data_IF_828860082699
#
_entry.id   IF_828860082699
#
_cell.length_a   1.000
_cell.length_b   1.000
_cell.length_c   1.000
_cell.angle_alpha   90.00
_cell.angle_beta   90.00
_cell.angle_gamma   90.00
#
_symmetry.space_group_name_H-M   'P 1'
#
loop_
_entity.id
_entity.type
_entity.pdbx_description
1 polymer ?
#
# COMPACT_ATOMS: atom_id res chain seq x y z
N UNK A 1 4.01 -12.76 3.65
CA UNK A 1 3.23 -12.26 2.13
C UNK A 1 1.96 -11.09 2.94
N UNK A 2 2.01 -10.46 2.01
CA UNK A 2 0.86 -9.39 2.65
C UNK A 2 -0.31 -9.32 1.45
N UNK A 3 -1.27 -10.06 0.66
CA UNK A 3 -2.34 -9.26 -0.12
C UNK A 3 -3.34 -8.88 0.09
N UNK A 4 -3.46 -7.83 -0.47
CA UNK A 4 -4.74 -6.90 -0.56
C UNK A 4 -5.30 -7.17 -2.01
N UNK A 5 -6.70 -7.00 -1.57
CA UNK A 5 -7.10 -7.12 -3.19
C UNK A 5 -7.13 -5.92 -3.76
N UNK A 6 -7.75 -5.67 -5.25
CA UNK A 6 -7.73 -4.12 -5.79
C UNK A 6 -8.79 -3.61 -5.56
N UNK A 7 -9.98 -4.49 -5.10
CA UNK A 7 -11.20 -4.23 -5.22
C UNK A 7 -11.70 -3.94 -3.36
N UNK A 8 -12.20 -3.23 -2.69
CA UNK A 8 -13.16 -3.42 -1.61
C UNK A 8 -13.99 -2.63 -0.98
N UNK A 9 -14.96 -3.24 -0.55
CA UNK A 9 -16.36 -2.30 -0.07
C UNK A 9 -16.04 -2.23 1.39
N UNK A 10 -16.25 -0.49 1.22
CA UNK A 10 -15.88 0.09 2.54
C UNK A 10 -16.20 1.14 2.77
N UNK A 11 -16.92 1.82 4.21
CA UNK A 11 -17.30 3.19 4.03
C UNK A 11 -16.92 3.91 3.73
N UNK A 12 -17.68 5.11 2.58
CA UNK A 12 -17.33 6.45 2.13
C UNK A 12 -17.55 7.68 3.02
N UNK A 13 -16.87 7.69 3.28
CA UNK A 13 -16.96 9.58 4.22
C UNK A 13 -17.81 10.81 3.11
N UNK A 14 -17.84 10.43 1.79
CA UNK A 14 -17.94 11.38 0.70
C UNK A 14 -19.27 12.16 1.33
N UNK A 15 -19.63 13.84 0.83
CA UNK A 15 -20.67 13.85 1.10
C UNK A 15 -22.04 13.64 0.61
N UNK A 16 -21.53 12.95 -0.29
CA UNK A 16 -23.18 12.41 -1.03
C UNK A 16 -22.98 10.96 -1.03
N UNK A 17 -21.92 9.89 -0.44
CA UNK A 17 -22.23 8.80 -0.20
C UNK A 17 -22.60 8.24 0.63
N UNK A 18 -22.26 8.72 1.44
CA UNK A 18 -22.11 8.23 3.58
C UNK A 18 -22.66 7.10 3.62
N UNK A 19 -22.07 6.11 2.94
CA UNK A 19 -22.58 4.28 2.88
C UNK A 19 -21.60 3.53 2.05
N UNK A 20 -21.52 1.93 2.55
CA UNK A 20 -20.41 1.47 1.80
C UNK A 20 -20.55 1.09 -0.09
N UNK A 21 -19.38 1.80 -0.11
CA UNK A 21 -19.24 1.55 -1.84
C UNK A 21 -18.07 0.99 -2.26
N UNK A 22 -18.12 -0.13 -3.36
CA UNK A 22 -16.74 -0.64 -4.09
C UNK A 22 -15.31 0.69 -4.06
N UNK A 23 -14.72 0.43 -3.00
CA UNK A 23 -13.23 1.35 -3.85
C UNK A 23 -12.09 0.26 -4.54
N UNK A 24 -11.50 1.57 -5.57
CA UNK A 24 -10.15 1.01 -6.20
C UNK A 24 -9.07 1.20 -4.64
N UNK A 25 -8.16 -0.03 -4.65
CA UNK A 25 -7.24 0.23 -3.98
C UNK A 25 -5.44 0.43 -4.38
N UNK A 26 -5.32 1.28 -4.19
CA UNK A 26 -3.56 1.61 -4.80
C UNK A 26 -2.50 1.73 -3.54
N UNK A 27 -1.61 1.51 -3.70
CA UNK A 27 -0.01 1.87 -3.30
C UNK A 27 -0.05 3.19 -3.11
N UNK A 28 0.03 4.04 -2.12
CA UNK A 28 0.72 5.31 -1.92
C UNK A 28 1.86 5.80 -1.97
N UNK A 29 2.44 6.11 -3.18
CA UNK A 29 3.85 6.77 -3.74
C UNK A 29 3.77 8.19 -2.98
N UNK A 30 5.33 8.60 -2.58
CA UNK A 30 5.07 9.73 -2.32
C UNK A 30 5.82 10.53 -3.02
N UNK A 31 5.06 11.32 -3.57
CA UNK A 31 5.54 12.40 -4.27
C UNK A 31 6.65 13.21 -4.43
N UNK A 32 7.17 14.24 -5.79
CA UNK A 32 8.13 14.67 -5.35
C UNK A 32 8.01 16.47 -4.45
N UNK A 33 9.46 16.87 -3.77
CA UNK A 33 9.12 17.18 -2.70
C UNK A 33 8.89 18.66 -3.53
N UNK A 34 8.13 19.80 -3.14
CA UNK A 34 7.53 20.88 -3.33
C UNK A 34 9.16 21.88 -3.09
N UNK A 35 9.77 22.75 -4.06
CA UNK A 35 10.92 23.53 -3.74
C UNK A 35 10.47 25.15 -3.05
N UNK A 36 9.18 25.04 -3.07
CA UNK A 36 8.42 26.79 -2.65
C UNK A 36 7.70 26.52 -1.51
N UNK A 37 8.10 25.47 -0.96
CA UNK A 37 7.39 24.62 0.46
C UNK A 37 8.66 26.02 1.47
N UNK A 38 7.51 26.73 2.19
CA UNK A 38 8.35 27.40 3.67
C UNK A 38 9.95 26.76 4.63
N UNK A 39 9.18 25.49 4.47
CA UNK A 39 10.54 25.04 5.10
C UNK A 39 11.72 24.73 4.27
N UNK A 40 11.88 24.53 2.85
CA UNK A 40 12.54 24.47 1.69
C UNK A 40 13.11 25.25 1.33
N UNK A 41 12.57 26.69 1.08
CA UNK A 41 12.90 27.57 1.01
C UNK A 41 13.75 28.27 2.57
N UNK A 42 13.01 27.96 3.57
CA UNK A 42 14.43 28.33 5.02
C UNK A 42 15.11 27.93 4.54
N UNK A 43 15.50 26.01 4.52
CA UNK A 43 16.98 25.54 4.43
C UNK A 43 17.88 25.70 3.29
N UNK A 44 16.92 26.38 2.19
CA UNK A 44 17.69 26.97 1.16
C UNK A 44 18.51 28.13 1.61
N UNK A 45 18.15 29.10 1.88
CA UNK A 45 18.56 30.60 2.47
C UNK A 45 19.48 30.31 3.90
N UNK A 46 19.36 29.38 4.68
CA UNK A 46 20.17 29.15 5.71
C UNK A 46 21.25 28.15 5.05
N UNK A 47 21.39 27.28 4.07
CA UNK A 47 22.35 26.39 3.51
C UNK A 47 23.02 27.76 2.62
N UNK A 48 22.80 28.80 2.08
CA UNK A 48 23.87 29.96 1.18
C UNK A 48 24.84 30.69 1.84
N UNK A 49 26.12 30.23 1.17
CA UNK A 49 27.08 31.38 1.89
C UNK A 49 28.20 29.78 2.67
N UNK A 50 28.98 30.57 3.27
CA UNK A 50 30.06 30.06 4.37
C UNK A 50 29.29 29.23 4.85
N UNK A 51 30.05 28.02 5.68
CA UNK A 51 29.83 27.47 6.66
C UNK A 51 29.38 25.81 6.61
N UNK A 52 29.53 24.96 5.26
CA UNK A 52 28.99 23.98 5.48
C UNK A 52 27.39 23.20 5.40
N UNK A 53 27.05 22.60 5.94
CA UNK A 53 25.93 21.58 6.50
C UNK A 53 25.36 21.89 7.60
N UNK A 54 24.32 22.83 7.01
CA UNK A 54 23.25 23.76 8.48
C UNK A 54 22.72 23.08 8.92
N UNK A 55 21.96 21.59 8.81
CA UNK A 55 21.03 21.11 9.47
C UNK A 55 21.35 19.33 10.02
N UNK A 56 21.09 19.02 10.97
CA UNK A 56 21.42 17.54 11.12
C UNK A 56 20.98 16.37 10.31
N UNK A 57 21.93 15.60 9.55
CA UNK A 57 21.78 14.76 8.81
C UNK A 57 21.81 13.51 9.63
N UNK A 58 20.21 12.89 9.26
CA UNK A 58 19.92 11.24 10.26
C UNK A 58 20.92 10.39 9.39
N UNK A 59 21.79 9.80 10.36
CA UNK A 59 22.55 8.44 9.94
C UNK A 59 22.46 7.58 10.24
N UNK A 60 22.04 6.74 11.87
CA UNK A 60 21.48 5.94 12.31
C UNK A 60 19.91 5.29 11.89
N UNK A 61 19.71 4.82 10.73
CA UNK A 61 18.33 3.66 10.48
C UNK A 61 18.47 2.59 11.12
N UNK A 62 17.33 2.52 11.81
CA UNK A 62 17.53 1.29 12.33
C UNK A 62 16.32 0.43 11.33
N UNK A 63 14.83 1.14 11.07
CA UNK A 63 14.00 0.32 10.80
C UNK A 63 14.24 -0.26 8.87
N UNK A 64 14.18 -1.55 8.93
CA UNK A 64 14.34 -2.08 7.55
C UNK A 64 13.05 -1.98 7.33
N UNK A 65 11.70 -1.67 7.20
CA UNK A 65 10.59 -1.53 6.66
C UNK A 65 9.62 -0.46 6.72
N UNK A 66 8.58 0.28 5.93
CA UNK A 66 7.97 1.26 6.13
C UNK A 66 6.39 0.63 6.21
N UNK A 67 5.44 2.01 6.59
CA UNK A 67 4.22 1.31 7.23
C UNK A 67 3.67 1.36 5.58
N UNK A 68 2.88 0.29 4.98
CA UNK A 68 2.54 0.57 3.31
C UNK A 68 1.03 1.69 3.90
N UNK A 69 1.09 2.22 2.97
CA UNK A 69 -0.72 3.01 3.23
C UNK A 69 -1.02 3.22 1.58
N UNK A 70 -2.53 2.47 1.66
CA UNK A 70 -3.53 2.38 0.95
C UNK A 70 -3.99 3.83 0.38
N UNK A 71 -4.02 4.14 -0.98
CA UNK A 71 -5.27 5.24 -1.10
C UNK A 71 -6.36 4.41 -1.75
N UNK A 72 -8.05 4.89 -1.27
CA UNK A 72 -8.75 4.30 -1.32
C UNK A 72 -9.28 5.22 -2.10
N UNK A 73 -9.97 5.06 -3.45
CA UNK A 73 -10.98 5.77 -4.23
C UNK A 73 -12.41 5.23 -4.41
N UNK A 74 -13.12 5.94 -4.01
CA UNK A 74 -14.80 5.55 -4.28
C UNK A 74 -14.78 5.36 -6.03
N UNK A 75 -15.64 4.51 -6.42
CA UNK A 75 -16.10 4.48 -7.73
C UNK A 75 -17.01 5.66 -8.13
N UNK A 76 -17.83 6.34 -6.88
CA UNK A 76 -19.15 6.74 -7.65
C UNK A 76 -18.63 8.57 -7.12
N UNK A 77 -18.36 8.66 -5.85
CA UNK A 77 -18.11 9.72 -5.90
C UNK A 77 -16.22 10.72 -5.93
N UNK A 78 -15.48 9.57 -6.77
CA UNK A 78 -14.04 10.22 -6.45
C UNK A 78 -13.11 10.50 -5.30
N UNK A 79 -13.95 10.01 -4.13
CA UNK A 79 -13.46 10.77 -3.09
C UNK A 79 -12.65 9.27 -2.17
N UNK A 80 -11.33 9.80 -2.01
CA UNK A 80 -9.95 9.23 -1.44
C UNK A 80 -9.26 9.80 -0.36
N UNK A 81 -9.71 8.43 0.18
CA UNK A 81 -9.30 8.71 1.50
C UNK A 81 -7.83 7.37 1.74
N UNK A 82 -7.16 7.61 2.88
CA UNK A 82 -6.01 7.06 3.16
C UNK A 82 -6.06 6.03 4.49
N UNK A 83 -5.47 4.81 4.46
CA UNK A 83 -5.40 3.62 5.36
C UNK A 83 -4.33 3.08 5.85
N UNK A 84 -3.43 2.94 6.87
CA UNK A 84 -1.86 2.89 7.24
C UNK A 84 -2.45 1.35 7.63
N UNK A 85 -1.57 0.44 7.42
CA UNK A 85 -1.38 -0.70 7.66
C UNK A 85 -0.29 -0.90 8.61
N UNK A 86 0.15 -2.33 9.14
CA UNK A 86 1.25 -2.82 9.88
C UNK A 86 2.08 -2.83 9.13
N UNK A 87 3.34 -2.74 9.52
CA UNK A 87 4.80 -3.06 8.89
C UNK A 87 4.92 -4.32 8.15
N UNK A 88 5.42 -4.26 7.16
CA UNK A 88 5.04 -5.34 6.16
C UNK A 88 6.63 -5.69 5.49
N UNK A 89 7.54 -6.75 5.19
CA UNK A 89 8.17 -6.78 4.13
C UNK A 89 8.05 -7.30 2.50
N UNK A 90 7.22 -7.62 2.95
CA UNK A 90 6.22 -8.28 1.34
C UNK A 90 4.88 -7.77 1.41
N UNK A 91 4.59 -6.79 0.41
CA UNK A 91 3.12 -6.62 0.10
C UNK A 91 2.81 -6.93 -1.10
N UNK A 92 1.85 -7.30 -1.53
CA UNK A 92 1.61 -7.59 -3.22
C UNK A 92 -0.47 -7.40 -3.37
N UNK A 93 -0.52 -6.28 -4.28
CA UNK A 93 -2.05 -5.95 -4.68
C UNK A 93 -2.06 -6.92 -5.51
N UNK A 94 -3.49 -7.56 -5.52
CA UNK A 94 -4.66 -8.42 -6.26
C UNK A 94 -3.20 -9.45 -6.51
N UNK A 95 -2.52 -10.69 -5.72
CA UNK A 95 -2.59 -11.81 -5.91
C UNK A 95 -3.76 -12.72 -5.83
N UNK A 96 -3.19 -13.77 -6.44
CA UNK A 96 -3.87 -14.95 -6.32
C UNK A 96 -4.29 -15.61 -4.85
N UNK A 97 -5.60 -15.77 -4.95
CA UNK A 97 -6.10 -16.18 -3.53
C UNK A 97 -5.63 -17.37 -3.17
N UNK A 98 -5.00 -17.85 -1.58
CA UNK A 98 -4.40 -19.21 -1.62
C UNK A 98 -5.58 -20.34 -1.71
N UNK A 99 -5.59 -21.14 -2.36
CA UNK A 99 -6.28 -22.14 -3.06
C UNK A 99 -6.50 -23.09 -1.98
N UNK A 100 -7.35 -23.55 -1.18
CA UNK A 100 -7.88 -24.84 -0.07
C UNK A 100 -7.15 -26.09 -0.66
N UNK A 101 -5.94 -26.35 -0.31
CA UNK A 101 -4.80 -27.53 -0.58
C UNK A 101 -5.60 -28.19 -1.60
N UNK A 102 -5.37 -28.55 -2.74
CA UNK A 102 -4.96 -29.76 -3.41
C UNK A 102 -3.52 -30.02 -3.04
N UNK A 103 -3.17 -31.51 -2.25
CA UNK A 103 -2.12 -32.09 -2.06
C UNK A 103 -1.02 -32.29 -3.81
N UNK A 104 -0.02 -31.12 -3.69
CA UNK A 104 0.82 -31.92 -4.34
C UNK A 104 1.73 -32.99 -3.60
N UNK A 105 1.02 -33.79 -4.41
CA UNK A 105 1.81 -35.51 -4.25
C UNK A 105 3.61 -35.56 -5.15
N UNK A 106 4.24 -36.04 -4.19
CA UNK A 106 5.82 -35.64 -4.91
C UNK A 106 5.67 -36.23 -5.80
N UNK A 107 5.36 -36.89 -6.56
CA UNK A 107 4.94 -37.90 -8.07
C UNK A 107 4.33 -37.10 -8.88
N UNK A 108 3.61 -36.02 -9.07
CA UNK A 108 3.45 -35.52 -10.37
C UNK A 108 2.41 -36.42 -10.87
N UNK A 109 1.71 -37.10 -10.34
CA UNK A 109 0.43 -37.42 -10.76
C UNK A 109 -1.20 -36.77 -10.23
N UNK A 110 -1.57 -35.81 -10.64
CA UNK A 110 -2.92 -35.76 -10.08
C UNK A 110 -3.74 -36.21 -10.24
N UNK A 111 -4.50 -37.25 -9.32
CA UNK A 111 -5.49 -37.89 -9.74
C UNK A 111 -6.88 -37.39 -9.26
N UNK A 112 -7.72 -37.50 -10.64
CA UNK A 112 -8.91 -37.07 -10.25
C UNK A 112 -9.86 -38.51 -9.63
N UNK A 113 -10.41 -38.24 -7.79
CA UNK A 113 -11.21 -38.91 -7.68
C UNK A 113 -12.43 -39.37 -8.56
N UNK A 114 -12.21 -40.67 -8.72
CA UNK A 114 -13.28 -41.69 -9.65
C UNK A 114 -14.47 -41.80 -8.69
N UNK A 115 -15.38 -40.82 -8.73
CA UNK A 115 -16.98 -40.70 -8.19
C UNK A 115 -17.08 -41.97 -8.93
N UNK A 116 -17.29 -43.31 -8.72
CA UNK A 116 -18.27 -44.45 -8.82
C UNK A 116 -19.12 -44.80 -7.94
N UNK A 117 -20.13 -44.13 -7.91
CA UNK A 117 -21.41 -44.38 -7.48
C UNK A 117 -22.37 -44.78 -8.25
N UNK A 118 -23.06 -45.83 -8.27
CA UNK A 118 -24.22 -46.64 -8.77
C UNK A 118 -25.26 -45.39 -7.99
#
# INVERSE_FOLDING_TARGET
MVNIPKTRNTFCKGKECRKHTPHKVSQLKAGKRSEFAQGERRYRRKQSGYGGQTKPVFHKKAKTTKKVVLRLECTVCKYKHQLPLKRCKHFELGGDKKTKVCSMDSDGRGGIGAALVF
#
